data_IF_259726474834
#
_entry.id   IF_259726474834
#
_cell.length_a   1.000
_cell.length_b   1.000
_cell.length_c   1.000
_cell.angle_alpha   90.00
_cell.angle_beta   90.00
_cell.angle_gamma   90.00
#
_symmetry.space_group_name_H-M   'P 1'
#
loop_
_entity.id
_entity.type
_entity.pdbx_description
1 polymer ?
#
# COMPACT_ATOMS: atom_id res chain seq x y z
N UNK A 1 13.63 -21.20 12.18
CA UNK A 1 14.04 -19.81 11.15
C UNK A 1 13.82 -18.62 11.70
N UNK A 2 14.88 -17.64 11.99
CA UNK A 2 14.67 -16.24 12.69
C UNK A 2 14.70 -15.19 11.23
N UNK A 3 13.46 -14.32 11.25
CA UNK A 3 13.32 -13.48 10.75
C UNK A 3 14.40 -12.65 10.96
N UNK A 4 14.60 -11.86 9.56
CA UNK A 4 15.37 -10.43 9.49
C UNK A 4 14.50 -9.51 9.33
N UNK A 5 15.15 -8.79 10.54
CA UNK A 5 14.33 -7.30 10.75
C UNK A 5 14.61 -6.22 10.17
N UNK A 6 13.82 -5.41 9.61
CA UNK A 6 14.20 -4.30 8.71
C UNK A 6 14.94 -3.37 9.76
N UNK A 7 16.48 -2.74 9.30
CA UNK A 7 17.11 -2.06 10.10
C UNK A 7 16.75 -0.28 9.27
N UNK A 8 16.15 0.23 10.00
CA UNK A 8 15.68 1.99 9.22
C UNK A 8 17.41 2.81 9.24
N UNK A 9 17.04 3.56 8.22
CA UNK A 9 18.33 4.59 7.76
C UNK A 9 18.20 5.04 9.20
N UNK A 10 19.93 5.92 9.02
CA UNK A 10 20.19 6.79 9.76
C UNK A 10 19.24 7.92 9.28
N UNK A 11 18.64 9.26 9.96
CA UNK A 11 17.63 10.24 9.20
C UNK A 11 18.45 11.34 9.09
N UNK A 12 19.79 11.10 10.04
CA UNK A 12 20.38 12.54 10.12
C UNK A 12 21.36 12.47 8.49
N UNK A 13 21.57 11.05 7.96
CA UNK A 13 22.06 11.27 6.43
C UNK A 13 21.23 10.68 5.29
N UNK A 14 20.92 12.03 4.86
CA UNK A 14 20.41 11.90 3.60
C UNK A 14 20.48 10.80 2.54
N UNK A 15 22.12 10.20 2.62
CA UNK A 15 22.87 9.69 1.42
C UNK A 15 22.06 8.25 1.51
N UNK A 16 21.54 8.00 2.66
CA UNK A 16 20.92 6.53 2.68
C UNK A 16 19.24 6.07 2.02
N UNK A 17 18.82 7.52 1.43
CA UNK A 17 17.32 7.24 1.65
C UNK A 17 17.64 7.27 -0.25
N UNK A 18 16.39 6.72 -0.90
CA UNK A 18 16.75 6.48 -2.26
C UNK A 18 15.76 6.94 -3.05
N UNK A 19 15.83 8.46 -3.70
CA UNK A 19 14.72 9.46 -4.60
C UNK A 19 14.47 8.14 -5.95
N UNK A 20 12.99 7.81 -6.01
CA UNK A 20 12.28 6.81 -6.52
C UNK A 20 11.59 7.31 -7.81
N UNK A 21 11.52 9.18 -7.91
CA UNK A 21 11.27 9.67 -8.69
C UNK A 21 9.78 9.20 -9.44
N UNK A 22 9.03 8.83 -10.57
CA UNK A 22 7.62 9.04 -10.63
C UNK A 22 6.93 7.51 -10.15
N UNK A 23 8.18 6.77 -9.88
CA UNK A 23 7.79 5.14 -9.09
C UNK A 23 7.08 5.25 -8.33
N UNK A 24 5.48 5.36 -7.90
CA UNK A 24 4.60 5.82 -6.76
C UNK A 24 4.77 4.46 -6.01
N UNK A 25 4.68 3.28 -7.04
CA UNK A 25 4.86 1.82 -5.91
C UNK A 25 6.28 1.63 -4.94
N UNK A 26 7.07 1.75 -5.46
CA UNK A 26 8.46 1.90 -4.58
C UNK A 26 8.29 2.83 -3.93
N UNK A 27 7.75 4.06 -3.83
CA UNK A 27 7.24 5.34 -3.06
C UNK A 27 6.15 4.71 -1.86
N UNK A 28 5.11 4.03 -2.26
CA UNK A 28 4.43 3.34 -1.36
C UNK A 28 5.34 2.37 -0.61
N UNK A 29 5.98 1.69 -0.99
CA UNK A 29 6.54 0.61 -0.41
C UNK A 29 7.69 0.86 0.84
N UNK A 30 7.95 2.54 0.55
CA UNK A 30 9.49 2.88 1.68
C UNK A 30 8.48 3.72 2.81
N UNK A 31 6.98 4.25 2.16
CA UNK A 31 6.32 4.72 3.77
C UNK A 31 5.34 3.52 4.20
N UNK A 32 5.00 2.63 3.53
CA UNK A 32 4.36 1.59 4.16
C UNK A 32 5.44 0.44 5.00
N UNK A 33 6.69 -0.18 4.67
CA UNK A 33 7.60 -0.69 5.65
C UNK A 33 8.24 0.24 6.69
N UNK A 34 7.61 1.12 6.79
CA UNK A 34 8.18 2.02 7.83
C UNK A 34 6.87 2.12 8.83
N UNK A 35 5.95 1.52 8.45
CA UNK A 35 4.54 1.37 9.73
C UNK A 35 4.67 0.39 10.78
N UNK A 36 4.41 0.62 11.79
CA UNK A 36 5.28 -0.25 13.12
C UNK A 36 3.94 -1.38 12.99
N UNK A 37 2.81 -1.24 12.40
CA UNK A 37 1.64 -2.30 12.74
C UNK A 37 2.09 -2.67 11.47
N UNK A 38 2.09 -2.25 9.96
CA UNK A 38 2.77 -3.41 9.49
C UNK A 38 3.78 -4.24 9.61
N UNK A 39 4.46 -3.74 9.79
CA UNK A 39 5.98 -4.84 10.92
C UNK A 39 5.59 -6.02 11.19
N UNK A 40 5.21 -5.85 12.61
CA UNK A 40 4.21 -6.26 14.05
C UNK A 40 3.37 -7.51 13.12
N UNK A 41 2.68 -7.21 12.14
CA UNK A 41 1.34 -7.93 11.66
C UNK A 41 2.37 -8.90 10.45
N UNK A 42 3.51 -8.70 9.98
CA UNK A 42 4.13 -9.13 9.22
C UNK A 42 4.94 -10.50 9.54
N UNK A 43 5.66 -9.88 10.67
CA UNK A 43 6.59 -10.76 11.45
C UNK A 43 5.60 -11.94 12.70
N UNK A 44 4.54 -11.73 13.00
CA UNK A 44 3.68 -12.26 13.26
C UNK A 44 2.95 -13.69 12.72
N UNK A 45 2.94 -13.03 11.40
CA UNK A 45 2.33 -14.63 10.15
C UNK A 45 3.13 -14.77 9.49
N UNK A 46 4.30 -14.65 9.16
CA UNK A 46 5.42 -14.93 8.43
C UNK A 46 5.61 -16.51 8.13
N UNK A 47 6.06 -16.92 9.72
CA UNK A 47 6.50 -18.28 10.15
C UNK A 47 5.18 -19.33 9.53
N UNK A 48 3.81 -18.69 10.14
CA UNK A 48 2.77 -19.71 10.11
C UNK A 48 2.68 -19.62 8.51
N UNK A 49 2.68 -18.48 7.70
CA UNK A 49 2.26 -18.64 6.20
C UNK A 49 3.24 -19.28 5.44
N UNK A 50 4.65 -19.53 5.80
CA UNK A 50 5.70 -20.02 4.86
C UNK A 50 5.11 -21.76 5.28
N UNK A 51 5.51 -22.09 6.02
CA UNK A 51 4.81 -23.70 6.95
C UNK A 51 3.60 -24.07 6.20
N UNK A 52 2.47 -23.37 6.51
CA UNK A 52 1.45 -23.64 5.67
C UNK A 52 1.81 -23.97 3.80
N UNK A 53 2.56 -22.89 3.13
CA UNK A 53 3.07 -23.32 1.71
C UNK A 53 3.79 -24.53 1.62
N UNK A 54 5.09 -24.80 2.61
CA UNK A 54 5.45 -25.95 2.73
C UNK A 54 4.40 -27.23 2.87
N UNK A 55 3.33 -27.52 3.61
CA UNK A 55 2.50 -28.25 3.75
C UNK A 55 2.01 -28.65 2.06
N UNK A 56 1.44 -27.45 1.79
CA UNK A 56 0.16 -27.55 0.36
C UNK A 56 0.86 -28.35 -0.51
N UNK A 57 2.78 -27.42 -0.92
CA UNK A 57 3.30 -27.61 -1.67
C UNK A 57 4.10 -29.38 -1.99
N UNK A 58 3.88 -29.37 -0.15
CA UNK A 58 4.23 -31.21 0.02
C UNK A 58 3.09 -32.05 -0.06
N UNK A 59 1.92 -31.69 -0.20
CA UNK A 59 0.91 -33.02 -0.61
C UNK A 59 0.39 -32.65 -1.68
N UNK A 60 0.22 -31.52 -2.58
CA UNK A 60 -0.08 -31.66 -3.85
C UNK A 60 0.89 -31.95 -4.82
N UNK A 61 0.38 -33.26 -5.69
CA UNK A 61 0.70 -33.89 -6.68
C UNK A 61 1.66 -33.29 -7.81
N UNK A 62 0.54 -32.55 -8.10
CA UNK A 62 0.86 -30.78 -8.75
C UNK A 62 2.18 -29.79 -8.99
N UNK A 63 2.44 -29.52 -7.11
CA UNK A 63 3.69 -29.39 -7.08
C UNK A 63 4.55 -29.93 -7.57
N UNK A 64 4.60 -30.99 -6.56
CA UNK A 64 5.96 -32.18 -7.05
C UNK A 64 6.29 -32.08 -8.00
N UNK A 65 5.37 -32.50 -8.91
CA UNK A 65 5.97 -32.82 -10.40
C UNK A 65 7.01 -30.94 -11.15
N UNK A 66 6.09 -30.27 -10.49
CA UNK A 66 6.76 -28.65 -10.94
C UNK A 66 8.38 -28.37 -10.19
N UNK A 67 8.62 -28.91 -9.19
CA UNK A 67 10.01 -28.76 -8.23
C UNK A 67 9.51 -27.64 -8.03
N UNK A 68 8.97 -26.77 -7.71
CA UNK A 68 8.65 -25.31 -7.11
C UNK A 68 9.46 -25.60 -5.78
N UNK A 69 9.99 -24.89 -5.14
CA UNK A 69 10.70 -24.52 -4.33
C UNK A 69 9.95 -23.36 -3.74
N UNK A 70 9.69 -23.80 -1.99
CA UNK A 70 8.73 -22.61 -1.36
C UNK A 70 9.78 -21.85 -0.73
N UNK A 71 9.91 -20.54 -1.68
CA UNK A 71 10.31 -19.34 -0.67
C UNK A 71 10.34 -18.94 0.92
N UNK A 72 11.48 -18.55 1.55
CA UNK A 72 11.17 -18.52 3.21
C UNK A 72 11.07 -17.07 3.06
N UNK A 73 10.45 -16.83 4.50
CA UNK A 73 10.38 -15.30 4.81
C UNK A 73 11.08 -14.28 4.60
N UNK A 74 12.43 -14.51 4.97
CA UNK A 74 13.47 -13.91 4.45
C UNK A 74 13.77 -13.87 2.61
N UNK A 75 13.96 -14.61 1.70
CA UNK A 75 13.81 -14.67 0.35
C UNK A 75 12.77 -13.37 -0.19
N UNK A 76 13.54 -12.81 -1.32
CA UNK A 76 12.04 -11.76 -2.03
C UNK A 76 11.49 -12.66 -2.57
N UNK A 77 10.59 -12.47 -2.62
CA UNK A 77 9.75 -12.61 -3.32
C UNK A 77 8.21 -13.36 -2.45
N UNK A 78 8.92 -13.74 -1.25
CA UNK A 78 7.98 -14.28 -0.45
C UNK A 78 6.96 -13.30 -0.02
N UNK A 79 5.93 -13.50 0.57
CA UNK A 79 4.22 -12.97 1.03
C UNK A 79 3.78 -13.26 2.13
N UNK A 80 3.51 -12.74 3.48
CA UNK A 80 2.84 -13.21 4.53
C UNK A 80 1.49 -13.00 3.99
N UNK A 81 0.62 -14.13 4.40
CA UNK A 81 -0.90 -13.97 4.48
C UNK A 81 -1.36 -13.79 5.54
N UNK A 82 -1.56 -11.59 5.68
CA UNK A 82 -1.87 -11.18 6.66
C UNK A 82 -3.84 -10.57 6.78
N UNK A 83 -4.80 -11.41 7.71
CA UNK A 83 -5.73 -11.34 7.49
C UNK A 83 -5.89 -9.48 7.52
N UNK A 84 -7.05 -8.76 6.48
CA UNK A 84 -7.69 -7.92 6.02
C UNK A 84 -6.42 -6.97 5.73
N UNK A 85 -5.43 -7.89 4.87
CA UNK A 85 -3.93 -6.81 4.45
C UNK A 85 -4.00 -5.58 3.86
N UNK A 86 -5.34 -5.72 2.77
CA UNK A 86 -6.10 -5.32 1.68
C UNK A 86 -6.54 -3.79 2.68
N UNK A 87 -7.60 -4.02 3.55
CA UNK A 87 -8.12 -2.78 4.32
C UNK A 87 -7.18 -2.37 5.23
N UNK A 88 -6.25 -3.08 5.74
CA UNK A 88 -5.27 -2.30 6.55
C UNK A 88 -4.16 -1.12 5.45
N UNK A 89 -3.50 -1.61 4.45
CA UNK A 89 -2.62 -1.35 3.74
C UNK A 89 -2.76 -1.44 2.39
N UNK A 90 -3.92 -1.72 1.91
CA UNK A 90 -4.14 -1.60 0.06
C UNK A 90 -3.16 -2.21 -0.32
N UNK A 91 -2.44 -4.01 0.01
CA UNK A 91 -2.08 -4.81 -0.55
C UNK A 91 -2.44 -6.21 0.26
N UNK A 92 -2.47 -6.88 -1.21
CA UNK A 92 -3.14 -8.36 -0.73
C UNK A 92 -1.70 -9.30 -0.35
N UNK A 93 -0.66 -8.84 -1.23
CA UNK A 93 0.47 -9.74 -0.64
C UNK A 93 1.57 -9.11 0.31
N UNK A 94 1.78 -9.51 1.52
CA UNK A 94 3.10 -8.26 2.27
C UNK A 94 4.20 -9.10 2.71
N UNK A 95 5.17 -8.33 1.59
CA UNK A 95 6.49 -8.86 1.81
C UNK A 95 7.03 -8.21 2.92
N UNK A 96 8.60 -8.68 3.65
CA UNK A 96 8.97 -8.78 4.05
C UNK A 96 9.67 -7.01 4.32
N UNK A 97 9.69 -6.53 5.08
CA UNK A 97 9.46 -5.66 5.70
C UNK A 97 11.33 -4.72 5.01
N UNK A 98 12.26 -5.63 5.71
CA UNK A 98 13.65 -5.91 5.76
C UNK A 98 14.13 -6.22 3.47
N UNK A 99 13.16 -6.30 2.84
CA UNK A 99 13.83 -6.27 1.50
C UNK A 99 13.62 -5.17 0.97
N UNK A 100 14.28 -4.37 0.31
CA UNK A 100 14.69 -3.07 -0.08
C UNK A 100 13.66 -2.83 -1.92
N UNK A 101 13.52 -4.06 -2.19
CA UNK A 101 12.39 -3.54 -3.28
C UNK A 101 11.64 -5.08 -3.58
N UNK A 102 10.70 -5.02 -3.08
CA UNK A 102 9.38 -6.09 -4.20
C UNK A 102 9.41 -5.41 -5.52
N UNK A 103 10.20 -6.32 -6.43
CA UNK A 103 11.06 -6.43 -7.61
C UNK A 103 9.92 -5.86 -8.38
N UNK A 104 9.75 -4.82 -9.51
CA UNK A 104 8.27 -4.60 -10.26
C UNK A 104 8.54 -5.45 -11.37
N UNK A 105 10.02 -5.45 -12.09
CA UNK A 105 10.25 -6.58 -13.25
C UNK A 105 10.29 -8.39 -13.21
N UNK A 106 10.22 -8.71 -11.98
CA UNK A 106 9.80 -10.09 -11.55
C UNK A 106 8.55 -10.17 -10.43
N UNK A 107 8.22 -9.36 -9.61
CA UNK A 107 6.72 -9.11 -9.22
C UNK A 107 6.21 -8.08 -10.00
N UNK A 108 6.11 -8.03 -11.34
CA UNK A 108 4.84 -6.83 -11.97
C UNK A 108 3.65 -7.07 -11.24
N UNK A 109 2.61 -5.60 -11.27
CA UNK A 109 2.15 -5.30 -9.92
C UNK A 109 1.48 -6.82 -9.23
N UNK A 110 2.19 -7.53 -8.40
CA UNK A 110 1.76 -8.77 -8.22
C UNK A 110 1.75 -8.47 -6.68
N UNK A 111 1.93 -7.35 -5.91
CA UNK A 111 1.67 -6.58 -4.26
C UNK A 111 0.75 -5.89 -4.41
N UNK A 112 0.56 -5.16 -5.58
CA UNK A 112 -0.65 -3.93 -5.78
C UNK A 112 -1.64 -5.06 -6.39
N UNK A 113 -1.58 -6.08 -6.41
CA UNK A 113 -2.57 -6.55 -7.06
C UNK A 113 -3.77 -6.03 -6.06
N UNK A 114 -5.02 -5.84 -6.77
CA UNK A 114 -6.35 -4.86 -6.18
C UNK A 114 -7.22 -6.28 -6.50
N UNK A 115 -6.41 -7.89 -5.41
CA UNK A 115 -7.31 -8.60 -5.13
C UNK A 115 -8.22 -8.32 -4.75
N UNK A 116 -9.62 -8.12 -5.22
CA UNK A 116 -10.77 -8.28 -4.65
C UNK A 116 -11.03 -10.41 -4.83
N UNK A 117 -10.59 -10.36 -3.19
CA UNK A 117 -10.49 -12.37 -3.25
C UNK A 117 -11.80 -11.81 -2.12
N UNK A 118 -13.15 -12.22 -2.37
CA UNK A 118 -13.52 -13.60 -1.96
C UNK A 118 -13.81 -13.30 -4.49
N UNK A 119 -13.31 -14.65 -5.03
CA UNK A 119 -13.67 -15.35 -5.95
C UNK A 119 -13.88 -14.30 -7.01
N UNK A 120 -13.10 -14.48 -8.28
CA UNK A 120 -13.64 -14.36 -9.80
C UNK A 120 -14.08 -15.65 -10.34
N UNK A 121 -15.41 -15.47 -10.07
CA UNK A 121 -15.96 -16.50 -11.09
C UNK A 121 -16.14 -16.11 -12.79
N UNK A 122 -15.98 -16.45 -13.73
CA UNK A 122 -16.05 -16.29 -14.93
C UNK A 122 -17.06 -16.79 -15.98
N UNK A 123 -18.51 -16.72 -15.24
CA UNK A 123 -19.92 -17.46 -15.61
C UNK A 123 -20.28 -17.13 -17.21
N UNK A 124 -20.23 -17.82 -18.22
CA UNK A 124 -21.21 -17.13 -19.34
C UNK A 124 -22.61 -17.56 -19.16
N UNK A 125 -23.46 -16.44 -19.05
CA UNK A 125 -25.11 -16.47 -18.89
C UNK A 125 -25.40 -17.37 -19.68
N UNK A 126 -25.97 -18.92 -19.74
CA UNK A 126 -26.24 -19.73 -20.32
C UNK A 126 -25.67 -21.06 -19.79
N UNK A 127 -24.32 -21.87 -19.24
CA UNK A 127 -24.56 -22.80 -18.28
C UNK A 127 -25.17 -23.24 -17.11
N UNK A 128 -25.36 -24.22 -17.03
CA UNK A 128 -26.61 -24.32 -15.76
C UNK A 128 -25.84 -24.52 -14.12
N UNK A 129 -25.33 -23.40 -13.77
CA UNK A 129 -24.64 -23.00 -12.57
C UNK A 129 -25.15 -21.12 -12.28
N UNK A 130 -25.99 -21.56 -12.08
CA UNK A 130 -26.25 -20.27 -11.32
C UNK A 130 -25.81 -20.00 -10.13
N UNK A 131 -24.37 -19.57 -10.01
CA UNK A 131 -23.78 -19.50 -8.71
C UNK A 131 -24.19 -17.40 -8.61
N UNK A 132 -24.70 -17.04 -7.17
CA UNK A 132 -24.79 -16.03 -6.83
C UNK A 132 -23.94 -15.40 -6.54
N UNK A 133 -23.25 -14.44 -7.24
CA UNK A 133 -22.34 -13.84 -7.20
C UNK A 133 -22.48 -13.15 -5.59
N UNK A 134 -21.24 -13.71 -4.69
CA UNK A 134 -21.98 -12.91 -3.32
C UNK A 134 -20.67 -11.75 -3.33
N UNK A 135 -20.85 -10.64 -3.17
CA UNK A 135 -19.84 -9.51 -3.48
C UNK A 135 -20.21 -8.75 -1.67
N UNK A 136 -19.01 -8.54 -1.13
CA UNK A 136 -19.11 -7.40 0.10
C UNK A 136 -18.29 -6.38 -0.37
N UNK A 137 -19.03 -4.83 -0.51
CA UNK A 137 -17.98 -3.71 -1.22
C UNK A 137 -17.84 -3.03 0.44
N UNK A 138 -17.00 -2.31 0.63
CA UNK A 138 -16.69 -1.45 1.55
C UNK A 138 -17.73 -0.02 1.30
N UNK A 139 -17.87 1.06 1.94
CA UNK A 139 -18.61 2.06 2.13
C UNK A 139 -18.23 3.19 0.84
N UNK A 140 -17.00 2.84 0.49
CA UNK A 140 -16.52 3.88 -1.04
C UNK A 140 -16.18 3.09 -2.46
N UNK A 141 -16.44 1.75 -2.52
CA UNK A 141 -16.88 0.69 -3.44
C UNK A 141 -17.84 0.54 -4.35
N UNK A 142 -17.49 0.39 -5.46
CA UNK A 142 -19.17 0.34 -6.93
C UNK A 142 -18.42 -0.75 -7.50
N UNK A 143 -19.00 -1.72 -7.91
CA UNK A 143 -19.40 -2.99 -8.79
C UNK A 143 -19.70 -2.30 -10.06
N UNK A 144 -19.70 -2.55 -11.35
CA UNK A 144 -20.47 -2.28 -12.40
C UNK A 144 -20.48 -3.83 -13.35
N UNK A 145 -21.58 -4.49 -13.47
CA UNK A 145 -21.57 -5.53 -14.61
C UNK A 145 -21.59 -4.86 -15.98
N UNK A 146 -20.84 -5.80 -16.95
CA UNK A 146 -21.10 -5.62 -17.99
C UNK A 146 -21.55 -6.20 -19.08
N UNK A 147 -22.73 -6.05 -19.86
CA UNK A 147 -23.51 -6.80 -20.58
C UNK A 147 -22.23 -6.70 -22.13
N UNK A 148 -21.41 -8.38 -22.69
CA UNK A 148 -20.80 -8.46 -23.55
C UNK A 148 -21.74 -8.50 -24.89
N UNK A 149 -23.22 -8.83 -24.92
CA UNK A 149 -23.89 -8.47 -26.16
C UNK A 149 -24.06 -7.10 -26.76
N UNK A 150 -23.40 -5.87 -25.47
CA UNK A 150 -23.92 -4.79 -25.96
C UNK A 150 -22.16 -4.22 -26.12
N UNK A 151 -22.14 -2.96 -27.43
CA UNK A 151 -20.74 -2.09 -27.04
C UNK A 151 -20.02 -2.14 -26.00
N UNK A 152 -18.71 -2.61 -25.68
CA UNK A 152 -18.27 -1.88 -24.56
C UNK A 152 -18.11 -0.22 -23.98
N UNK A 153 -17.79 1.00 -24.92
CA UNK A 153 -17.88 2.18 -25.18
C UNK A 153 -19.18 2.58 -24.41
N UNK A 154 -20.28 2.59 -24.64
CA UNK A 154 -21.37 2.50 -24.32
C UNK A 154 -21.82 2.57 -23.09
N UNK A 155 -20.92 1.23 -22.38
CA UNK A 155 -21.17 0.92 -20.94
C UNK A 155 -20.55 1.62 -19.98
N UNK A 156 -19.04 1.53 -20.72
CA UNK A 156 -17.79 2.78 -19.64
C UNK A 156 -18.35 3.77 -19.68
N UNK A 157 -18.86 4.48 -21.05
CA UNK A 157 -19.37 6.30 -20.54
C UNK A 157 -20.31 6.11 -19.52
N UNK A 158 -21.28 5.25 -19.32
CA UNK A 158 -22.19 4.92 -18.25
C UNK A 158 -21.17 4.65 -16.55
N UNK A 159 -20.66 3.72 -16.96
CA UNK A 159 -20.21 3.38 -15.90
C UNK A 159 -19.38 4.75 -15.10
N UNK A 160 -18.53 5.47 -16.33
CA UNK A 160 -17.54 6.46 -15.53
C UNK A 160 -18.63 7.74 -15.04
N UNK A 161 -19.73 7.82 -15.52
CA UNK A 161 -21.05 9.38 -15.03
C UNK A 161 -21.42 8.69 -13.87
N UNK A 162 -21.76 7.21 -13.58
CA UNK A 162 -21.94 6.81 -12.16
C UNK A 162 -21.06 6.96 -11.03
N UNK A 163 -19.77 6.60 -11.91
CA UNK A 163 -18.85 6.74 -10.55
C UNK A 163 -18.28 8.26 -9.76
N UNK A 164 -18.53 9.25 -11.20
CA UNK A 164 -17.98 10.30 -10.94
C UNK A 164 -19.52 10.90 -10.20
N UNK A 165 -20.54 11.19 -10.37
CA UNK A 165 -21.73 11.26 -9.19
C UNK A 165 -21.74 11.12 -7.82
N UNK A 166 -21.05 9.46 -7.79
CA UNK A 166 -21.50 9.19 -6.25
C UNK A 166 -19.89 9.30 -5.90
N UNK A 167 -18.97 9.40 -6.27
CA UNK A 167 -17.95 10.33 -5.87
C UNK A 167 -18.53 11.56 -5.54
N UNK A 168 -18.65 12.24 -6.03
CA UNK A 168 -18.93 13.47 -5.50
C UNK A 168 -20.35 13.49 -4.15
N UNK A 169 -20.96 12.90 -4.35
CA UNK A 169 -21.68 12.48 -3.39
C UNK A 169 -21.64 12.31 -2.22
N UNK A 170 -19.96 11.41 -2.03
CA UNK A 170 -19.32 10.75 -0.97
C UNK A 170 -18.75 12.16 -0.60
N UNK A 171 -18.14 12.74 -0.90
CA UNK A 171 -17.35 14.28 -0.57
C UNK A 171 -18.36 14.91 -0.49
N UNK A 172 -19.17 15.49 -0.85
CA UNK A 172 -19.88 16.33 0.10
C UNK A 172 -20.98 15.55 0.63
N UNK A 173 -20.97 14.15 1.30
CA UNK A 173 -21.49 14.04 2.83
C UNK A 173 -20.17 14.21 3.89
N UNK A 174 -19.59 13.87 3.54
CA UNK A 174 -17.93 14.24 3.84
C UNK A 174 -17.48 15.50 4.30
N UNK A 175 -17.33 15.93 3.39
CA UNK A 175 -16.80 17.95 3.56
C UNK A 175 -18.71 18.84 3.52
N UNK A 176 -19.44 18.64 3.54
CA UNK A 176 -20.20 19.61 3.62
C UNK A 176 -20.82 20.86 1.60
N UNK A 177 -19.53 20.40 0.93
CA UNK A 177 -19.13 21.48 0.27
C UNK A 177 -20.21 20.79 -1.04
N UNK A 178 -20.80 21.89 -1.52
CA UNK A 178 -22.03 21.27 -2.75
C UNK A 178 -20.98 21.25 -3.94
N UNK A 179 -19.89 21.94 -4.08
CA UNK A 179 -19.17 21.65 -5.49
C UNK A 179 -17.86 20.71 -4.99
N UNK A 180 -17.51 19.84 -4.33
CA UNK A 180 -16.24 19.28 -3.45
C UNK A 180 -15.84 18.65 -5.16
N UNK A 181 -14.07 19.67 -4.81
CA UNK A 181 -13.44 19.61 -5.61
C UNK A 181 -12.32 18.11 -5.46
N UNK A 182 -12.79 16.85 -6.49
CA UNK A 182 -11.33 16.47 -6.66
C UNK A 182 -10.07 16.56 -6.53
N UNK A 183 -9.66 16.69 -4.98
CA UNK A 183 -7.95 17.21 -4.73
C UNK A 183 -7.09 16.09 -5.67
N UNK A 184 -6.99 16.89 -6.70
CA UNK A 184 -5.93 15.76 -7.42
C UNK A 184 -4.75 16.30 -6.32
N UNK A 185 -4.38 15.52 -5.70
CA UNK A 185 -2.73 15.47 -4.77
C UNK A 185 -2.14 15.16 -5.95
N UNK A 186 -1.48 16.51 -6.45
CA UNK A 186 -0.17 16.22 -6.91
C UNK A 186 0.92 16.01 -5.86
N UNK A 187 1.82 14.96 -6.28
CA UNK A 187 2.40 14.15 -5.39
C UNK A 187 3.58 14.39 -5.66
N UNK A 188 4.20 15.58 -4.39
CA UNK A 188 4.77 16.43 -4.62
C UNK A 188 6.22 15.48 -4.37
N UNK A 189 6.29 14.80 -4.94
CA UNK A 189 7.43 12.96 -4.67
C UNK A 189 8.79 13.57 -4.44
N UNK A 190 9.28 15.10 -5.00
CA UNK A 190 10.55 15.88 -4.43
C UNK A 190 10.49 15.89 -2.78
N UNK A 191 9.47 15.67 -2.08
CA UNK A 191 9.95 15.89 -0.94
C UNK A 191 9.75 14.73 0.00
N UNK A 192 9.15 13.67 -0.52
CA UNK A 192 9.47 12.17 0.10
C UNK A 192 10.37 12.08 0.57
N UNK A 193 11.38 11.82 0.62
CA UNK A 193 12.78 11.69 1.03
C UNK A 193 13.18 12.55 2.27
N UNK A 194 12.65 13.86 2.35
CA UNK A 194 12.37 14.14 3.35
C UNK A 194 11.17 14.01 4.24
N UNK A 195 10.03 13.40 4.10
CA UNK A 195 9.42 12.64 4.74
C UNK A 195 9.24 11.00 5.17
N UNK A 196 10.63 10.65 4.91
CA UNK A 196 11.10 9.21 5.21
C UNK A 196 11.56 9.35 6.31
N UNK A 197 12.41 10.83 6.20
CA UNK A 197 13.67 10.59 6.99
C UNK A 197 12.63 11.43 8.59
N UNK A 198 11.67 12.44 8.07
CA UNK A 198 11.26 12.59 9.34
C UNK A 198 10.53 11.81 10.11
N UNK A 199 10.12 10.24 9.40
CA UNK A 199 9.15 9.14 10.00
C UNK A 199 10.26 8.29 10.67
N UNK A 200 11.69 8.49 10.91
CA UNK A 200 12.77 7.58 10.60
C UNK A 200 13.03 8.93 11.87
N UNK A 201 13.11 9.74 11.66
CA UNK A 201 13.48 10.56 13.43
C UNK A 201 12.63 10.32 14.33
N UNK A 202 11.25 10.42 14.03
CA UNK A 202 9.92 10.12 14.98
C UNK A 202 10.31 9.08 15.68
N UNK A 203 10.63 8.01 14.73
CA UNK A 203 10.72 6.53 15.56
C UNK A 203 12.10 6.43 16.27
N UNK A 204 12.88 7.19 15.97
CA UNK A 204 14.48 7.73 16.90
C UNK A 204 14.47 8.00 17.84
N UNK A 205 12.76 8.93 18.17
CA UNK A 205 12.39 9.90 19.59
C UNK A 205 13.02 11.11 19.04
N UNK A 206 13.64 11.84 17.82
CA UNK A 206 13.94 12.71 17.81
C UNK A 206 12.41 14.09 18.29
N UNK A 207 12.66 15.04 18.73
CA UNK A 207 11.94 16.24 19.03
C UNK A 207 11.52 16.91 17.62
N UNK A 208 10.44 18.03 17.81
CA UNK A 208 10.07 18.55 16.69
C UNK A 208 10.95 19.52 16.28
N UNK A 209 11.83 19.90 17.08
CA UNK A 209 12.78 20.82 17.02
C UNK A 209 13.66 20.53 16.35
N UNK A 210 14.46 19.63 16.63
CA UNK A 210 15.42 18.42 16.01
C UNK A 210 15.26 18.16 14.76
N UNK A 211 13.67 17.72 14.24
CA UNK A 211 13.94 17.96 13.20
C UNK A 211 13.43 18.56 11.84
N UNK A 212 12.79 19.86 12.45
CA UNK A 212 12.58 21.36 11.86
C UNK A 212 14.23 21.75 11.45
N UNK A 213 15.08 21.79 12.44
CA UNK A 213 16.03 22.34 12.66
C UNK A 213 16.98 21.63 11.29
N UNK A 214 17.09 19.81 11.35
CA UNK A 214 17.95 19.05 10.76
C UNK A 214 17.27 18.86 9.45
N UNK A 215 16.29 18.73 8.61
CA UNK A 215 15.72 18.41 7.70
C UNK A 215 15.19 19.71 6.85
N UNK A 216 14.64 20.66 7.13
CA UNK A 216 15.12 22.14 6.67
C UNK A 216 16.22 23.10 6.52
N UNK A 217 17.02 22.27 7.52
CA UNK A 217 18.66 23.58 7.56
C UNK A 217 18.20 24.80 8.02
N UNK A 218 17.30 25.09 8.24
CA UNK A 218 16.64 26.23 9.31
C UNK A 218 18.15 27.28 10.49
N UNK A 219 18.39 28.30 10.33
CA UNK A 219 19.65 28.93 11.38
C UNK A 219 19.01 28.89 12.75
N UNK A 220 20.04 29.27 13.29
CA UNK A 220 19.80 28.55 15.03
C UNK A 220 18.96 30.23 15.82
N UNK A 221 18.17 30.46 14.89
CA UNK A 221 17.69 31.79 15.55
C UNK A 221 16.52 32.21 15.91
N UNK A 222 15.31 31.13 15.86
CA UNK A 222 13.93 30.61 16.77
C UNK A 222 12.97 29.35 16.80
N UNK A 223 13.26 29.06 17.81
CA UNK A 223 13.19 27.37 18.64
C UNK A 223 11.66 27.39 18.25
N UNK A 224 11.08 28.34 18.00
CA UNK A 224 9.02 28.07 18.44
C UNK A 224 8.99 28.15 16.61
N UNK A 225 9.83 28.82 15.99
CA UNK A 225 9.45 28.80 14.77
C UNK A 225 10.13 26.94 13.64
N UNK A 226 11.18 26.42 14.59
CA UNK A 226 11.73 25.21 14.58
C UNK A 226 10.52 24.31 15.19
N UNK A 227 9.74 24.04 16.20
CA UNK A 227 9.31 23.27 16.41
C UNK A 227 8.24 23.30 15.87
N UNK A 228 7.42 24.37 15.28
CA UNK A 228 6.26 24.43 14.32
C UNK A 228 6.23 24.27 12.70
N UNK A 229 7.53 24.15 12.18
CA UNK A 229 7.74 23.56 11.18
C UNK A 229 8.40 21.69 11.09
N UNK A 230 8.73 21.21 12.34
CA UNK A 230 8.96 20.14 12.75
C UNK A 230 7.66 19.47 12.85
N UNK A 231 6.58 20.05 13.42
CA UNK A 231 5.57 19.58 13.65
C UNK A 231 4.49 19.55 11.79
N UNK A 232 4.71 20.50 11.01
CA UNK A 232 4.41 20.57 9.94
C UNK A 232 4.71 19.17 8.72
N UNK A 233 5.87 19.39 9.47
CA UNK A 233 6.76 17.88 8.36
C UNK A 233 5.84 16.44 8.99
N UNK A 234 6.02 15.95 10.29
CA UNK A 234 5.53 14.90 10.83
C UNK A 234 4.12 14.90 10.31
N UNK A 235 3.42 16.09 10.31
CA UNK A 235 1.82 16.05 9.87
C UNK A 235 1.26 15.58 8.54
N UNK A 236 2.79 16.24 7.82
CA UNK A 236 2.55 15.60 6.30
C UNK A 236 3.14 14.16 6.09
N UNK A 237 4.34 13.64 6.91
CA UNK A 237 5.31 12.51 6.18
C UNK A 237 3.81 11.29 7.03
N UNK A 238 3.32 11.55 8.47
CA UNK A 238 2.31 10.69 8.36
C UNK A 238 0.59 10.58 7.77
N UNK A 239 0.51 12.01 6.83
CA UNK A 239 -0.57 12.02 5.84
C UNK A 239 -0.26 11.09 4.63
N UNK A 240 1.33 10.93 3.95
CA UNK A 240 1.90 10.33 3.40
C UNK A 240 1.50 8.65 3.72
N UNK A 241 2.13 8.84 4.54
CA UNK A 241 1.98 6.89 4.97
C UNK A 241 0.96 6.59 5.09
N UNK A 242 -0.15 6.65 5.60
CA UNK A 242 -1.79 6.18 6.01
C UNK A 242 -2.95 6.66 4.93
N UNK A 243 -2.48 7.93 3.99
CA UNK A 243 -3.31 8.77 2.73
C UNK A 243 -2.40 8.94 1.80
N UNK A 244 -2.03 7.59 1.67
CA UNK A 244 -1.31 7.38 0.32
C UNK A 244 -1.58 8.29 -1.31
N UNK A 245 -1.16 8.92 -1.67
CA UNK A 245 -1.53 9.19 -3.33
C UNK A 245 -1.16 8.83 -4.47
N UNK A 246 -2.12 7.68 -5.10
CA UNK A 246 -1.92 6.95 -5.89
C UNK A 246 -2.52 7.74 -7.15
#
# INVERSE_FOLDING_TARGET
>A
MELIKWIRPDWKDAGQYIDHGANLYMWYWEFLRRREDYQQDFYQHALETYELYCEVYSNLEFFKEQKLTVLTPNERGFTASIPDAYSKYLIAHCPNPAIDSPNPAIDSPRYFYYRSCNSIVAGKIGSEYEEKIVTYLSGNEMLFKFDLSMPIDAQLATAKEMVARDQKLYLYKKTGDENPKLIQRRAHTSKWVSYLRVLDAVHAGATLEEIGRCIEQMGDDDDRLEKRVGQKLVNAAKEVQFNFPF
#
